data_IF_946613443297
#
_entry.id   IF_946613443297
#
_cell.length_a   1.000
_cell.length_b   1.000
_cell.length_c   1.000
_cell.angle_alpha   90.00
_cell.angle_beta   90.00
_cell.angle_gamma   90.00
#
_symmetry.space_group_name_H-M   'P 1'
#
loop_
_entity.id
_entity.type
_entity.pdbx_description
1 polymer ?
#
# COMPACT_ATOMS: atom_id res chain seq x y z
N UNK A 1 -19.50 -11.49 -67.61
CA UNK A 1 -20.80 -10.97 -67.88
C UNK A 1 -20.95 -9.27 -66.51
N UNK A 2 -20.51 -8.34 -66.81
CA UNK A 2 -21.10 -7.26 -65.38
C UNK A 2 -20.78 -6.98 -64.31
N UNK A 3 -19.58 -6.67 -64.36
CA UNK A 3 -19.89 -5.19 -63.50
C UNK A 3 -19.88 -4.69 -62.30
N UNK A 4 -19.26 -3.76 -62.15
CA UNK A 4 -19.41 -2.45 -61.39
C UNK A 4 -20.16 -2.48 -60.22
N UNK A 5 -19.40 -1.79 -58.77
CA UNK A 5 -18.46 -0.11 -59.09
C UNK A 5 -18.27 -0.05 -57.46
N UNK A 6 -17.36 0.32 -57.52
CA UNK A 6 -16.65 1.31 -56.49
C UNK A 6 -17.76 2.27 -55.99
N UNK A 7 -18.32 2.49 -54.08
CA UNK A 7 -17.63 4.11 -54.07
C UNK A 7 -17.30 4.52 -52.96
N UNK A 8 -16.32 5.07 -53.51
CA UNK A 8 -15.46 5.89 -52.47
C UNK A 8 -16.40 6.88 -51.55
N UNK A 9 -16.85 6.79 -50.25
CA UNK A 9 -17.09 8.10 -49.48
C UNK A 9 -16.24 8.41 -48.27
N UNK A 10 -15.38 9.15 -48.68
CA UNK A 10 -14.51 10.34 -48.17
C UNK A 10 -15.43 11.13 -47.02
N UNK A 11 -15.43 10.29 -45.93
CA UNK A 11 -15.63 11.73 -44.81
C UNK A 11 -14.52 12.30 -44.10
N UNK A 12 -14.14 13.52 -44.84
CA UNK A 12 -13.62 14.31 -43.80
C UNK A 12 -14.40 14.95 -42.43
N UNK A 13 -13.90 14.77 -41.45
CA UNK A 13 -14.00 14.82 -39.81
C UNK A 13 -12.92 16.14 -39.54
N UNK A 14 -13.52 17.50 -39.75
CA UNK A 14 -12.84 18.61 -39.33
C UNK A 14 -12.63 18.82 -37.49
N UNK A 15 -11.24 18.33 -37.17
CA UNK A 15 -10.66 18.57 -36.22
C UNK A 15 -11.61 20.37 -35.64
N UNK A 16 -11.78 19.99 -34.24
CA UNK A 16 -12.36 21.12 -33.37
C UNK A 16 -11.38 20.81 -32.11
N UNK A 17 -10.25 21.25 -32.20
CA UNK A 17 -9.26 21.59 -31.19
C UNK A 17 -10.30 22.96 -30.35
N UNK A 18 -10.46 22.53 -28.81
CA UNK A 18 -10.56 23.18 -27.55
C UNK A 18 -9.82 23.22 -27.24
N UNK A 19 -8.63 24.11 -27.16
CA UNK A 19 -7.64 24.23 -25.59
C UNK A 19 -8.00 25.09 -24.76
N UNK A 20 -8.80 24.25 -23.30
CA UNK A 20 -8.55 24.71 -22.25
C UNK A 20 -7.33 25.33 -21.72
N UNK A 21 -7.15 26.31 -21.58
CA UNK A 21 -6.08 26.64 -20.76
C UNK A 21 -6.32 27.39 -19.36
N UNK A 22 -6.35 26.61 -18.33
CA UNK A 22 -6.72 26.90 -16.97
C UNK A 22 -5.67 27.54 -16.10
N UNK A 23 -5.05 28.95 -16.38
CA UNK A 23 -4.37 29.50 -15.58
C UNK A 23 -4.61 29.39 -13.87
N UNK A 24 -3.59 28.92 -13.15
CA UNK A 24 -3.41 28.14 -11.93
C UNK A 24 -2.87 29.91 -11.08
N UNK A 25 -3.75 30.71 -11.23
CA UNK A 25 -3.37 31.88 -9.95
C UNK A 25 -2.55 31.01 -8.76
N UNK A 26 -1.45 31.18 -8.78
CA UNK A 26 -0.98 31.11 -7.17
C UNK A 26 -0.68 32.62 -6.70
N UNK A 27 -1.63 32.83 -5.16
CA UNK A 27 -1.92 33.96 -4.57
C UNK A 27 -0.40 33.32 -3.55
N UNK A 28 0.75 34.29 -3.84
CA UNK A 28 1.91 33.95 -2.64
C UNK A 28 1.58 34.97 -1.65
N UNK A 29 1.11 34.73 -0.64
CA UNK A 29 0.54 35.22 0.43
C UNK A 29 2.27 35.68 1.12
N UNK A 30 2.93 37.11 0.68
CA UNK A 30 3.84 37.29 1.62
C UNK A 30 3.71 37.99 2.83
N UNK A 31 3.93 37.34 3.92
CA UNK A 31 3.82 38.00 5.53
C UNK A 31 5.02 38.91 5.45
N UNK A 32 4.64 39.98 5.16
CA UNK A 32 5.80 41.32 6.02
C UNK A 32 6.18 41.19 7.43
N UNK A 33 7.26 40.76 7.43
CA UNK A 33 8.35 41.47 9.34
C UNK A 33 8.33 42.48 9.26
N UNK A 34 7.40 43.35 10.43
CA UNK A 34 7.84 44.40 10.76
C UNK A 34 8.81 44.30 11.79
N UNK A 35 10.13 45.17 11.64
CA UNK A 35 10.82 45.09 13.02
C UNK A 35 10.73 45.93 14.03
N UNK A 36 11.09 45.59 15.25
CA UNK A 36 10.11 46.32 16.95
C UNK A 36 11.52 46.68 16.51
N UNK A 37 11.33 47.96 17.46
CA UNK A 37 12.23 48.63 18.17
C UNK A 37 12.52 48.31 19.44
N UNK A 38 13.95 48.42 19.06
CA UNK A 38 14.83 49.24 20.60
C UNK A 38 13.91 49.72 21.74
N UNK A 39 14.36 48.88 23.12
CA UNK A 39 13.74 49.93 24.42
C UNK A 39 14.53 49.76 24.96
N UNK A 40 15.65 49.93 25.68
CA UNK A 40 16.67 49.85 26.87
C UNK A 40 15.99 49.22 28.09
N UNK A 41 16.75 49.02 29.22
CA UNK A 41 16.19 48.31 30.18
C UNK A 41 16.15 49.30 31.20
N UNK A 42 14.79 49.13 32.26
CA UNK A 42 14.85 49.76 33.45
C UNK A 42 14.38 48.67 34.64
N UNK A 43 15.45 48.19 34.99
CA UNK A 43 15.88 47.48 36.46
C UNK A 43 14.35 47.49 37.64
N UNK A 44 13.81 46.39 37.18
CA UNK A 44 12.57 46.47 38.82
C UNK A 44 12.87 44.62 39.19
N UNK A 45 13.12 44.76 40.29
CA UNK A 45 13.27 43.45 41.34
C UNK A 45 12.72 42.01 40.95
N UNK A 46 13.33 41.06 41.31
CA UNK A 46 12.46 39.58 41.75
C UNK A 46 11.57 39.48 42.62
N UNK A 47 10.12 39.71 42.27
CA UNK A 47 9.01 38.73 42.81
C UNK A 47 9.55 37.35 42.62
N UNK A 48 9.42 36.58 43.86
CA UNK A 48 9.64 35.00 43.36
C UNK A 48 8.33 34.64 43.62
N UNK A 49 8.19 33.97 42.24
CA UNK A 49 7.28 33.20 42.01
C UNK A 49 7.09 31.74 42.58
N UNK A 50 5.91 31.31 43.37
CA UNK A 50 6.35 29.97 44.02
C UNK A 50 6.55 28.48 43.26
N UNK A 51 7.60 27.67 43.41
CA UNK A 51 8.26 26.92 42.82
C UNK A 51 7.52 25.78 42.75
N UNK A 52 6.18 25.79 41.78
CA UNK A 52 5.32 24.28 41.32
C UNK A 52 6.13 23.09 41.09
N UNK A 53 6.05 22.24 42.49
CA UNK A 53 6.58 20.99 42.40
C UNK A 53 5.62 20.00 41.53
N UNK A 54 6.27 20.24 40.52
CA UNK A 54 5.82 18.88 39.42
C UNK A 54 6.30 17.40 39.75
N UNK A 55 4.96 17.44 40.18
CA UNK A 55 5.22 15.57 40.37
C UNK A 55 5.76 14.82 39.34
N UNK A 56 6.59 13.87 39.87
CA UNK A 56 7.13 12.87 38.91
C UNK A 56 5.97 12.83 37.81
N UNK A 57 6.07 12.76 36.36
CA UNK A 57 5.15 11.64 35.73
C UNK A 57 5.10 10.13 36.21
N UNK A 58 4.20 9.64 36.26
CA UNK A 58 4.18 7.95 36.44
C UNK A 58 4.92 7.15 35.19
N UNK A 59 5.94 6.44 35.51
CA UNK A 59 6.46 5.47 34.27
C UNK A 59 5.56 4.98 33.42
N UNK A 60 5.94 5.61 32.14
CA UNK A 60 5.16 5.06 30.98
C UNK A 60 4.76 3.69 30.94
N UNK A 61 3.70 3.20 31.31
CA UNK A 61 3.32 1.78 30.87
C UNK A 61 3.87 1.01 29.30
N UNK A 62 4.99 -0.02 28.76
CA UNK A 62 5.10 -0.49 27.91
C UNK A 62 3.61 -0.88 27.09
N UNK A 63 4.07 -0.79 25.79
CA UNK A 63 2.71 -0.97 25.00
C UNK A 63 2.07 -2.30 25.30
N UNK A 64 0.82 -1.99 24.77
CA UNK A 64 -0.04 -3.42 25.22
C UNK A 64 0.98 -4.54 23.50
N UNK A 65 1.42 -5.39 24.65
CA UNK A 65 1.65 -6.45 23.30
C UNK A 65 0.75 -7.08 22.15
N UNK A 66 1.25 -7.19 21.12
CA UNK A 66 0.18 -7.84 19.98
C UNK A 66 0.28 -9.63 20.36
N UNK A 67 -1.23 -10.20 20.15
CA UNK A 67 -1.11 -11.48 20.79
C UNK A 67 -0.25 -12.35 20.02
N UNK A 68 -0.05 -13.60 20.23
CA UNK A 68 0.89 -14.05 19.54
C UNK A 68 0.03 -14.88 18.17
N UNK A 69 0.96 -14.99 16.92
CA UNK A 69 0.40 -15.63 15.81
C UNK A 69 0.23 -16.98 16.09
N UNK A 70 -0.77 -17.52 15.10
CA UNK A 70 -1.01 -18.76 15.64
C UNK A 70 -1.11 -19.46 14.12
N UNK A 71 -0.33 -20.75 14.39
CA UNK A 71 -0.55 -21.24 12.91
C UNK A 71 -1.86 -21.86 12.35
N UNK A 72 -2.04 -21.22 11.05
CA UNK A 72 -3.44 -21.85 10.45
C UNK A 72 -3.61 -23.59 10.94
N UNK A 73 -5.32 -23.98 11.16
CA UNK A 73 -5.50 -25.13 10.71
C UNK A 73 -5.09 -25.99 9.18
N UNK A 74 -5.52 -26.84 8.88
CA UNK A 74 -5.54 -27.71 7.57
C UNK A 74 -7.28 -27.11 6.68
N UNK A 75 -7.72 -27.15 7.67
CA UNK A 75 -9.46 -26.80 7.46
C UNK A 75 -9.43 -25.57 6.89
N UNK A 76 -8.68 -24.53 7.82
CA UNK A 76 -9.17 -22.88 7.48
C UNK A 76 -7.98 -22.91 6.19
N UNK A 77 -6.63 -23.35 6.23
CA UNK A 77 -5.99 -23.02 4.73
C UNK A 77 -6.55 -23.84 3.70
N UNK A 78 -7.46 -25.09 3.78
CA UNK A 78 -7.95 -25.46 2.81
C UNK A 78 -9.74 -24.55 2.31
N UNK A 79 -10.01 -23.64 3.28
CA UNK A 79 -11.30 -22.29 2.86
C UNK A 79 -10.63 -22.06 2.37
N UNK A 80 -9.46 -20.50 2.61
CA UNK A 80 -8.83 -19.62 2.30
C UNK A 80 -8.84 -20.06 0.27
N UNK A 81 -7.97 -21.32 0.30
CA UNK A 81 -8.05 -21.50 -1.04
C UNK A 81 -8.83 -22.40 -1.99
N UNK A 82 -9.70 -22.60 -1.77
CA UNK A 82 -11.23 -23.08 -2.25
C UNK A 82 -11.88 -21.49 -2.75
N UNK A 83 -11.86 -20.61 -2.35
CA UNK A 83 -12.45 -19.33 -2.80
C UNK A 83 -11.68 -18.88 -3.08
N UNK A 84 -10.49 -18.95 -3.60
CA UNK A 84 -8.92 -18.02 -4.44
C UNK A 84 -9.52 -17.93 -5.77
N UNK A 85 -9.51 -16.64 -6.57
CA UNK A 85 -9.63 -16.47 -7.86
C UNK A 85 -8.82 -17.56 -8.95
N UNK A 86 -9.48 -18.25 -9.60
CA UNK A 86 -9.14 -19.27 -10.72
C UNK A 86 -8.54 -18.89 -11.37
N UNK A 87 -9.02 -17.63 -12.38
CA UNK A 87 -8.44 -16.65 -13.27
C UNK A 87 -6.79 -16.35 -13.22
N UNK A 88 -5.88 -16.76 -12.55
CA UNK A 88 -4.84 -16.47 -12.52
C UNK A 88 -3.66 -17.50 -12.52
N UNK A 89 -4.03 -19.02 -13.01
CA UNK A 89 -2.89 -20.09 -12.52
C UNK A 89 -2.49 -19.90 -14.09
N UNK A 90 -2.89 -18.99 -15.08
CA UNK A 90 -1.80 -19.28 -16.63
C UNK A 90 -1.26 -17.83 -16.88
N UNK A 91 -0.76 -16.88 -16.03
CA UNK A 91 0.25 -15.83 -16.66
C UNK A 91 1.88 -16.32 -17.10
N UNK A 92 1.39 -16.85 -18.45
CA UNK A 92 3.39 -16.98 -18.91
C UNK A 92 4.10 -16.19 -19.24
N UNK A 93 3.70 -14.96 -19.47
CA UNK A 93 3.80 -13.29 -19.63
C UNK A 93 4.29 -12.73 -18.32
N UNK A 94 5.38 -11.65 -18.42
CA UNK A 94 5.81 -11.04 -17.28
C UNK A 94 4.87 -10.10 -17.25
N UNK A 95 4.20 -9.95 -16.14
CA UNK A 95 3.16 -9.17 -15.56
C UNK A 95 3.89 -7.43 -15.69
N UNK A 96 2.98 -6.32 -16.43
CA UNK A 96 3.61 -5.35 -15.91
C UNK A 96 3.79 -4.75 -14.62
N UNK A 97 4.49 -3.43 -14.38
CA UNK A 97 4.79 -3.23 -12.50
C UNK A 97 3.23 -3.37 -12.10
N UNK A 98 3.20 -3.44 -11.19
CA UNK A 98 2.37 -2.89 -10.26
C UNK A 98 2.60 -1.79 -9.32
N UNK A 99 1.50 -1.74 -7.83
CA UNK A 99 1.92 -0.46 -6.89
C UNK A 99 2.72 -0.76 -6.01
N UNK A 100 3.44 -2.03 -5.96
CA UNK A 100 4.78 -2.43 -5.32
C UNK A 100 5.88 -1.57 -5.85
N UNK A 101 6.76 -1.12 -4.71
CA UNK A 101 8.28 -0.80 -4.89
C UNK A 101 9.24 -1.93 -5.10
N UNK A 102 9.39 -2.01 -6.50
CA UNK A 102 10.08 -3.77 -6.64
C UNK A 102 11.55 -3.93 -6.51
N UNK A 103 12.29 -2.49 -6.18
CA UNK A 103 13.66 -2.64 -5.93
C UNK A 103 13.93 -3.19 -4.66
N UNK A 104 14.88 -4.48 -4.52
CA UNK A 104 15.26 -5.06 -3.72
C UNK A 104 14.26 -6.38 -3.15
N UNK A 105 13.49 -6.37 -4.49
CA UNK A 105 12.53 -7.38 -4.10
C UNK A 105 13.66 -8.75 -4.74
N UNK A 106 13.09 -10.06 -4.45
CA UNK A 106 13.49 -11.11 -4.85
C UNK A 106 12.16 -11.12 -6.83
N UNK A 107 12.83 -11.81 -7.52
CA UNK A 107 12.15 -12.03 -9.01
C UNK A 107 10.65 -12.55 -8.53
N UNK A 108 10.63 -14.22 -7.74
CA UNK A 108 9.06 -14.42 -7.44
C UNK A 108 8.54 -13.48 -6.21
N UNK A 109 9.15 -12.51 -5.42
CA UNK A 109 8.11 -11.77 -4.81
C UNK A 109 7.67 -10.83 -5.77
N UNK A 110 8.24 -10.05 -7.06
CA UNK A 110 8.06 -9.49 -7.88
C UNK A 110 6.89 -9.97 -8.42
N UNK A 111 6.93 -11.23 -9.22
CA UNK A 111 5.98 -11.98 -9.69
C UNK A 111 4.41 -11.83 -8.75
N UNK A 112 4.60 -12.25 -7.45
CA UNK A 112 3.41 -12.05 -6.78
C UNK A 112 2.65 -10.83 -6.72
N UNK A 113 3.54 -9.93 -6.43
CA UNK A 113 3.27 -8.44 -6.32
C UNK A 113 2.42 -7.86 -7.22
N UNK A 114 3.34 -8.31 -8.65
CA UNK A 114 2.51 -7.75 -9.78
C UNK A 114 0.69 -8.63 -9.72
N UNK A 115 1.40 -10.20 -9.86
CA UNK A 115 -0.11 -10.63 -9.78
C UNK A 115 -1.45 -9.94 -8.74
N UNK A 116 -0.95 -9.47 -7.48
CA UNK A 116 -1.79 -9.01 -6.85
C UNK A 116 -2.41 -7.81 -7.37
N UNK A 117 -1.52 -7.13 -7.72
CA UNK A 117 -1.61 -5.54 -8.07
C UNK A 117 -2.80 -5.74 -9.30
N UNK A 118 -2.65 -6.73 -9.64
CA UNK A 118 -3.45 -6.63 -11.67
C UNK A 118 -4.48 -7.41 -11.02
N UNK A 119 -4.86 -8.24 -10.25
CA UNK A 119 -5.84 -9.00 -9.96
C UNK A 119 -7.04 -7.93 -8.80
N UNK A 120 -6.63 -7.63 -7.93
CA UNK A 120 -6.95 -6.96 -6.74
C UNK A 120 -6.84 -5.11 -6.88
N UNK A 121 -7.30 -4.73 -7.92
CA UNK A 121 -7.18 -2.88 -7.82
C UNK A 121 -7.59 -2.47 -6.92
N UNK A 122 -8.36 -2.95 -6.12
CA UNK A 122 -8.70 -2.08 -4.94
C UNK A 122 -7.62 -1.84 -4.12
N UNK A 123 -6.31 -2.85 -4.44
CA UNK A 123 -5.06 -2.13 -3.34
C UNK A 123 -4.14 -1.32 -3.74
N UNK A 124 -4.15 -0.37 -3.27
CA UNK A 124 -3.16 0.92 -3.90
C UNK A 124 -1.72 1.17 -2.74
N UNK A 125 -1.32 0.53 -2.23
CA UNK A 125 -0.33 0.44 -1.69
C UNK A 125 0.19 -1.37 -1.41
N UNK A 126 1.25 -1.70 -1.53
CA UNK A 126 1.94 -2.82 -1.25
C UNK A 126 3.56 -2.49 -0.60
N UNK A 127 3.74 -2.78 0.35
CA UNK A 127 5.06 -2.52 1.02
C UNK A 127 6.16 -3.80 0.31
N UNK A 128 7.18 -3.59 0.53
CA UNK A 128 8.13 -4.45 0.18
C UNK A 128 9.60 -4.20 1.17
N UNK A 129 10.45 -4.45 -0.09
CA UNK A 129 12.00 -4.32 0.77
C UNK A 129 11.95 -3.17 1.81
N UNK A 130 12.61 -3.30 2.78
CA UNK A 130 12.81 -2.75 4.11
C UNK A 130 13.98 -3.07 5.05
N UNK A 131 14.76 -2.31 6.24
CA UNK A 131 14.87 -3.34 7.63
C UNK A 131 14.49 -3.08 8.40
N UNK A 132 14.51 -4.29 8.42
CA UNK A 132 13.54 -5.18 9.62
C UNK A 132 14.15 -6.44 10.55
N UNK A 133 13.73 -6.95 12.12
CA UNK A 133 14.07 -7.34 12.64
C UNK A 133 14.27 -9.18 12.04
N UNK A 134 13.49 -9.19 11.36
CA UNK A 134 13.25 -10.71 10.51
C UNK A 134 13.88 -10.58 8.98
N UNK A 135 14.59 -11.78 8.70
CA UNK A 135 14.97 -11.87 7.33
C UNK A 135 14.30 -11.46 6.47
N UNK A 136 12.78 -11.50 6.70
CA UNK A 136 12.30 -11.54 4.92
C UNK A 136 11.78 -10.11 4.30
N UNK A 137 11.94 -9.24 4.68
CA UNK A 137 11.99 -7.96 4.29
C UNK A 137 13.30 -7.45 3.69
N UNK A 138 14.74 -8.26 4.47
CA UNK A 138 15.69 -6.90 4.22
C UNK A 138 16.38 -8.14 3.21
N UNK A 139 16.25 -9.14 2.72
CA UNK A 139 16.28 -10.08 2.05
C UNK A 139 15.22 -9.82 1.03
N UNK A 140 14.43 -9.51 0.31
CA UNK A 140 13.50 -8.54 -0.49
C UNK A 140 12.31 -10.03 -0.21
N UNK A 141 12.33 -10.96 0.14
CA UNK A 141 11.47 -12.03 0.61
C UNK A 141 9.81 -11.87 0.72
N UNK A 142 9.49 -10.89 1.54
CA UNK A 142 8.31 -10.54 1.68
C UNK A 142 8.08 -9.12 0.96
N UNK A 143 6.52 -9.22 1.31
CA UNK A 143 5.45 -8.01 0.59
C UNK A 143 4.64 -7.79 2.06
N UNK A 144 3.95 -6.66 1.77
CA UNK A 144 3.01 -6.30 3.05
C UNK A 144 1.86 -5.73 1.69
N UNK A 145 0.73 -6.42 1.70
CA UNK A 145 -0.56 -5.70 0.74
C UNK A 145 -1.39 -5.35 2.16
N UNK A 146 -1.44 -3.82 2.07
CA UNK A 146 -2.93 -3.10 2.26
C UNK A 146 -3.81 -3.01 2.30
N UNK A 147 -4.84 -4.04 2.91
CA UNK A 147 -6.09 -4.00 2.54
C UNK A 147 -7.04 -2.97 3.35
N UNK A 148 -7.67 -2.51 2.67
CA UNK A 148 -8.29 -1.24 2.50
C UNK A 148 -9.96 -1.50 3.37
N UNK A 149 -9.90 -0.78 4.87
CA UNK A 149 -10.55 -1.07 5.54
C UNK A 149 -10.93 -2.91 6.42
N UNK A 150 -9.99 -2.64 6.80
CA UNK A 150 -9.56 -4.68 6.99
C UNK A 150 -10.45 -5.21 8.15
N UNK A 151 -10.98 -4.10 8.85
CA UNK A 151 -11.70 -4.79 9.94
C UNK A 151 -13.12 -4.73 9.46
N UNK A 152 -13.56 -4.15 8.35
CA UNK A 152 -15.26 -4.24 7.58
C UNK A 152 -15.15 -5.91 7.10
N UNK A 153 -16.38 -6.01 6.50
CA UNK A 153 -16.61 -7.69 6.03
C UNK A 153 -15.93 -7.64 4.57
N UNK A 154 -15.92 -6.34 4.05
CA UNK A 154 -15.44 -6.38 2.54
C UNK A 154 -13.86 -6.55 2.63
N UNK A 155 -13.59 -5.65 3.55
CA UNK A 155 -12.14 -5.91 3.83
C UNK A 155 -11.55 -6.88 3.80
N UNK A 156 -12.32 -7.75 5.04
CA UNK A 156 -11.89 -9.03 5.42
C UNK A 156 -11.97 -9.88 4.11
N UNK A 157 -13.31 -10.17 3.85
CA UNK A 157 -13.57 -10.78 2.21
C UNK A 157 -12.05 -10.54 1.21
N UNK A 158 -12.03 -9.47 1.12
CA UNK A 158 -10.78 -9.17 -0.07
C UNK A 158 -9.53 -9.79 0.40
N UNK A 159 -9.43 -9.33 1.85
CA UNK A 159 -7.61 -9.91 2.49
C UNK A 159 -7.83 -11.72 2.42
N UNK A 160 -9.05 -12.31 2.84
CA UNK A 160 -9.51 -13.58 2.70
C UNK A 160 -9.33 -13.84 1.02
N UNK A 161 -9.00 -13.29 0.17
CA UNK A 161 -9.18 -14.04 -1.63
C UNK A 161 -7.78 -13.49 -1.78
N UNK A 162 -7.05 -12.36 -1.21
CA UNK A 162 -5.79 -12.21 -1.47
C UNK A 162 -4.71 -13.11 -0.72
N UNK A 163 -4.84 -13.74 0.54
CA UNK A 163 -4.50 -14.69 1.23
C UNK A 163 -4.37 -16.12 0.53
N UNK A 164 -6.34 -16.46 0.22
CA UNK A 164 -5.93 -17.81 -0.67
C UNK A 164 -5.50 -17.54 -2.01
N UNK A 165 -5.53 -16.76 -2.80
CA UNK A 165 -4.45 -16.40 -4.24
C UNK A 165 -3.16 -16.70 -3.75
N UNK A 166 -2.58 -16.11 -2.76
CA UNK A 166 -0.97 -16.48 -2.83
C UNK A 166 -0.78 -18.17 -2.14
N UNK A 167 -1.69 -18.25 -1.33
CA UNK A 167 -1.47 -20.06 -1.46
C UNK A 167 -1.88 -20.50 -2.06
N UNK A 168 -2.86 -20.62 -3.00
CA UNK A 168 -3.14 -20.87 -4.30
C UNK A 168 -1.80 -20.63 -5.38
N UNK A 169 -1.09 -19.64 -5.62
CA UNK A 169 -0.06 -19.85 -5.72
C UNK A 169 1.42 -20.45 -5.33
N UNK A 170 1.01 -20.72 -4.14
CA UNK A 170 2.65 -21.06 -2.91
C UNK A 170 3.64 -21.73 -4.00
N UNK A 171 3.69 -22.54 -4.71
CA UNK A 171 4.19 -23.46 -5.49
C UNK A 171 5.25 -22.65 -6.49
N UNK A 172 4.29 -21.63 -7.19
CA UNK A 172 5.02 -21.22 -8.01
C UNK A 172 5.88 -20.02 -7.77
N UNK A 173 5.45 -19.12 -6.85
CA UNK A 173 6.27 -18.21 -6.25
C UNK A 173 7.00 -18.46 -5.02
N UNK A 174 6.88 -19.83 -4.68
CA UNK A 174 7.90 -19.93 -3.75
C UNK A 174 7.22 -19.21 -2.24
N UNK A 175 6.11 -19.22 -2.07
CA UNK A 175 5.61 -18.75 -0.75
C UNK A 175 5.39 -19.64 0.42
N UNK A 176 6.36 -19.48 1.49
CA UNK A 176 6.76 -20.01 2.14
C UNK A 176 5.26 -20.32 3.91
N UNK A 177 4.67 -19.12 3.72
CA UNK A 177 3.36 -18.86 4.48
C UNK A 177 3.06 -17.74 3.90
N UNK A 178 1.63 -17.30 4.52
CA UNK A 178 0.91 -16.13 4.41
C UNK A 178 0.63 -15.45 5.48
N UNK A 179 0.61 -14.19 6.57
CA UNK A 179 0.35 -14.16 7.77
C UNK A 179 -1.19 -13.23 6.90
N UNK A 180 -2.48 -13.47 7.97
CA UNK A 180 -3.84 -12.83 8.09
C UNK A 180 -3.84 -13.19 9.14
N UNK A 181 -5.11 -11.65 9.26
CA UNK A 181 -5.92 -11.89 10.81
C UNK A 181 -5.21 -12.40 11.70
N UNK A 182 -4.05 -12.54 11.48
CA UNK A 182 -2.83 -12.66 12.90
C UNK A 182 -2.82 -14.11 13.25
N UNK A 183 -3.26 -14.96 11.62
CA UNK A 183 -2.46 -16.16 11.51
C UNK A 183 -1.90 -16.57 10.67
N UNK A 184 -1.00 -17.73 10.66
CA UNK A 184 0.19 -17.70 10.05
C UNK A 184 -0.75 -19.17 8.91
N UNK A 185 -0.54 -18.81 7.66
CA UNK A 185 -0.69 -19.82 6.80
C UNK A 185 -0.07 -20.64 6.35
N UNK A 186 0.06 -21.89 6.08
CA UNK A 186 1.91 -22.31 5.72
C UNK A 186 1.29 -22.62 4.48
N UNK A 187 2.24 -22.20 3.40
CA UNK A 187 2.57 -22.47 2.05
C UNK A 187 2.84 -23.74 1.61
N UNK A 188 3.73 -23.76 0.90
CA UNK A 188 4.77 -24.94 0.15
C UNK A 188 5.94 -24.69 0.70
N UNK A 189 5.69 -26.05 2.25
CA UNK A 189 7.46 -26.69 2.99
C UNK A 189 7.79 -26.67 1.75
#
# INVERSE_FOLDING_TARGET
MSNSRATNGRGRWLAFGATLVVSAAMLYAQSTETPCCDRTPTAAAPSASPVAHQQPAPPAQPPPQAPPLRVASPAELESLTADAPTAAQSFQFSLPAGVAPENGLQVKTIWAARAISLLFPQITTIGGYRQDALRWHPNGLAIDVMIPNHNSPEGIELGDQIAGYALANAKRWGVDHVIWRQKIYPGIG
#
